data_IF_156401134725
#
_entry.id   IF_156401134725
#
_cell.length_a   1.000
_cell.length_b   1.000
_cell.length_c   1.000
_cell.angle_alpha   90.00
_cell.angle_beta   90.00
_cell.angle_gamma   90.00
#
_symmetry.space_group_name_H-M   'P 1'
#
loop_
_entity.id
_entity.type
_entity.pdbx_description
1 polymer ?
#
# COMPACT_ATOMS: atom_id res chain seq x y z
N UNK A 1 17.82 -25.24 6.53
CA UNK A 1 16.81 -24.70 5.07
C UNK A 1 15.71 -24.26 5.32
N UNK A 2 15.84 -22.61 5.86
CA UNK A 2 14.61 -21.86 6.29
C UNK A 2 13.87 -20.86 5.05
N UNK A 3 13.07 -21.25 4.61
CA UNK A 3 11.98 -20.96 3.17
C UNK A 3 11.87 -19.30 3.60
N UNK A 4 12.07 -18.80 2.28
CA UNK A 4 11.49 -17.32 2.53
C UNK A 4 10.04 -16.71 3.23
N UNK A 5 10.59 -16.88 4.31
CA UNK A 5 9.62 -15.29 5.22
C UNK A 5 9.64 -14.15 4.63
N UNK A 6 9.28 -13.84 3.10
CA UNK A 6 8.69 -12.66 2.85
C UNK A 6 7.09 -12.71 2.57
N UNK A 7 6.76 -13.19 3.92
CA UNK A 7 5.27 -13.53 4.49
C UNK A 7 5.46 -13.25 5.67
N UNK A 8 5.28 -11.76 6.15
CA UNK A 8 5.24 -11.03 7.29
C UNK A 8 5.33 -9.79 7.12
N UNK A 9 6.32 -9.19 6.91
CA UNK A 9 6.46 -7.84 6.50
C UNK A 9 5.09 -6.87 5.55
N UNK A 10 4.89 -7.36 4.87
CA UNK A 10 3.43 -6.69 3.84
C UNK A 10 2.18 -6.77 4.74
N UNK A 11 2.21 -7.59 5.92
CA UNK A 11 0.97 -8.20 6.53
C UNK A 11 0.39 -7.66 7.46
N UNK A 12 1.59 -7.94 8.45
CA UNK A 12 1.57 -7.97 10.08
C UNK A 12 1.64 -6.08 10.87
N UNK A 13 1.18 -5.13 9.33
CA UNK A 13 1.08 -3.72 9.76
C UNK A 13 -0.54 -3.73 10.80
N UNK A 14 -1.02 -4.66 10.69
CA UNK A 14 -2.58 -4.98 11.05
C UNK A 14 -2.42 -5.21 13.01
N UNK A 15 -1.32 -4.90 13.43
CA UNK A 15 -1.59 -5.47 14.78
C UNK A 15 -0.32 -4.39 16.14
N UNK A 16 0.46 -3.82 15.22
CA UNK A 16 1.11 -2.72 15.79
C UNK A 16 0.06 -1.27 16.07
N UNK A 17 -0.20 -1.52 17.35
CA UNK A 17 -0.95 0.01 17.69
C UNK A 17 0.04 1.46 17.60
N UNK A 18 0.61 1.76 16.54
CA UNK A 18 0.90 2.74 16.27
C UNK A 18 0.33 3.40 15.08
N UNK A 19 -0.31 4.72 15.43
CA UNK A 19 -1.19 5.21 15.02
C UNK A 19 -1.41 5.99 13.60
N UNK A 20 -0.56 5.15 12.55
CA UNK A 20 -0.40 5.59 11.30
C UNK A 20 -1.39 4.10 10.21
N UNK A 21 -1.36 3.39 10.81
CA UNK A 21 -2.05 1.89 10.00
C UNK A 21 -3.96 2.04 9.59
N UNK A 22 -4.11 3.40 10.69
CA UNK A 22 -6.09 3.47 10.23
C UNK A 22 -6.46 4.03 8.99
N UNK A 23 -5.35 4.09 7.88
CA UNK A 23 -5.79 4.52 6.64
C UNK A 23 -6.62 3.55 5.89
N UNK A 24 -5.56 2.34 5.73
CA UNK A 24 -5.16 1.04 4.56
C UNK A 24 -6.25 0.11 4.63
N UNK A 25 -6.51 -0.30 6.20
CA UNK A 25 -7.94 -1.52 6.04
C UNK A 25 -9.16 -0.48 5.78
N UNK A 26 -8.84 0.90 6.21
CA UNK A 26 -10.50 1.74 5.64
C UNK A 26 -10.33 1.78 4.14
N UNK A 27 -9.46 1.75 3.60
CA UNK A 27 -8.95 1.72 1.97
C UNK A 27 -9.29 0.43 1.49
N UNK A 28 -9.20 -0.66 2.11
CA UNK A 28 -9.64 -2.20 1.70
C UNK A 28 -10.91 -2.48 1.79
N UNK A 29 -11.39 -2.00 3.00
CA UNK A 29 -12.85 -1.90 3.38
C UNK A 29 -14.04 -1.34 2.25
N UNK A 30 -13.92 -0.07 1.93
CA UNK A 30 -14.24 0.34 0.84
C UNK A 30 -13.77 0.51 -0.39
N UNK A 31 -13.05 0.39 -0.69
CA UNK A 31 -12.57 -0.89 -1.88
C UNK A 31 -13.79 -2.07 -2.75
N UNK A 32 -14.30 -2.40 -1.81
CA UNK A 32 -15.30 -3.33 -1.27
C UNK A 32 -16.18 -2.97 -2.34
N UNK A 33 -16.84 -1.58 -1.71
CA UNK A 33 -17.94 -1.28 -2.77
C UNK A 33 -17.46 -0.35 -4.26
N UNK A 34 -16.27 -0.51 -4.67
CA UNK A 34 -15.85 -0.31 -5.89
C UNK A 34 -17.04 -0.90 -6.85
N UNK A 35 -17.05 -0.08 -7.56
CA UNK A 35 -18.26 -0.76 -9.00
C UNK A 35 -16.92 -2.01 -10.05
N UNK A 36 -15.62 -1.43 -10.09
CA UNK A 36 -15.00 -2.57 -10.51
C UNK A 36 -14.27 -3.31 -9.62
N UNK A 37 -14.27 -4.56 -9.94
CA UNK A 37 -13.09 -5.62 -9.12
C UNK A 37 -12.16 -5.28 -8.98
N UNK A 38 -11.30 -4.75 -9.97
CA UNK A 38 -9.67 -4.30 -10.31
C UNK A 38 -9.49 -2.91 -10.47
N UNK A 39 -10.62 -2.16 -9.40
CA UNK A 39 -10.61 -0.70 -9.44
C UNK A 39 -9.13 -0.35 -8.97
N UNK A 40 -8.41 0.56 -9.95
CA UNK A 40 -6.94 1.07 -9.51
C UNK A 40 -7.21 2.45 -8.52
N UNK A 41 -8.20 2.31 -8.17
CA UNK A 41 -8.62 3.99 -7.36
C UNK A 41 -8.39 4.99 -8.02
N UNK A 42 -7.72 5.16 -9.73
CA UNK A 42 -7.18 6.53 -9.97
C UNK A 42 -7.52 7.75 -10.56
N UNK A 43 -8.28 6.86 -12.05
CA UNK A 43 -9.58 7.33 -12.71
C UNK A 43 -10.99 6.65 -12.93
N UNK A 44 -11.12 6.00 -12.04
CA UNK A 44 -12.51 5.46 -12.27
C UNK A 44 -13.57 5.93 -12.14
N UNK A 45 -14.68 5.83 -13.02
CA UNK A 45 -15.98 6.26 -12.82
C UNK A 45 -16.33 5.49 -11.30
N UNK A 46 -17.01 5.66 -10.66
CA UNK A 46 -17.86 5.75 -9.27
C UNK A 46 -16.80 5.05 -8.67
N UNK A 47 -15.79 5.46 -8.13
CA UNK A 47 -15.02 4.61 -7.21
C UNK A 47 -14.98 5.20 -6.05
N UNK A 48 -15.39 4.13 -5.32
CA UNK A 48 -15.73 4.45 -3.50
C UNK A 48 -14.63 4.56 -2.68
N UNK A 49 -13.56 5.18 -3.18
CA UNK A 49 -12.56 5.42 -2.25
C UNK A 49 -11.94 6.82 -2.72
N UNK A 50 -12.54 7.05 -3.51
CA UNK A 50 -12.29 8.67 -4.36
C UNK A 50 -13.25 9.28 -3.81
N UNK A 51 -14.97 8.92 -3.35
CA UNK A 51 -15.76 8.81 -3.03
C UNK A 51 -15.28 9.58 -1.71
N UNK A 52 -14.92 8.62 -0.77
CA UNK A 52 -14.61 8.71 0.53
C UNK A 52 -13.50 9.73 0.87
N UNK A 53 -12.61 9.76 -0.02
CA UNK A 53 -11.50 11.29 -0.28
C UNK A 53 -12.56 12.45 -0.57
N UNK A 54 -13.66 12.43 -1.09
CA UNK A 54 -14.13 14.20 -1.70
C UNK A 54 -15.23 13.92 -0.54
N UNK A 55 -15.43 13.06 0.53
CA UNK A 55 -16.05 13.00 1.51
C UNK A 55 -15.41 13.21 2.93
N UNK A 56 -14.33 13.19 3.07
CA UNK A 56 -13.59 13.42 4.02
C UNK A 56 -13.18 12.30 5.15
N UNK A 57 -13.57 11.62 4.51
CA UNK A 57 -13.71 10.04 4.86
C UNK A 57 -12.26 9.31 4.83
N UNK A 58 -11.90 9.48 4.08
CA UNK A 58 -10.73 9.29 3.94
C UNK A 58 -9.40 10.60 3.48
N UNK A 59 -8.35 10.57 4.43
CA UNK A 59 -6.98 11.76 3.60
C UNK A 59 -6.41 11.31 2.19
N UNK A 60 -6.03 12.28 1.68
CA UNK A 60 -5.68 13.00 0.15
C UNK A 60 -4.07 12.02 0.71
N UNK A 61 -3.86 12.06 1.92
CA UNK A 61 -1.79 12.09 2.43
C UNK A 61 -2.44 10.19 2.49
N UNK A 62 -3.02 9.89 3.21
CA UNK A 62 -3.12 8.18 3.66
C UNK A 62 -3.63 7.36 1.86
N UNK A 63 -3.93 7.99 0.86
CA UNK A 63 -4.25 7.36 -0.36
C UNK A 63 -2.96 7.77 -0.79
N UNK A 64 -2.26 8.93 -0.69
CA UNK A 64 -0.94 9.17 -1.66
C UNK A 64 -0.05 8.19 -0.84
N UNK A 65 0.31 7.88 0.55
CA UNK A 65 1.08 6.69 1.13
C UNK A 65 0.84 5.75 0.31
N UNK A 66 -0.64 5.38 0.51
CA UNK A 66 -1.27 4.14 -0.50
C UNK A 66 -0.20 3.29 -1.57
N UNK A 67 -0.72 5.01 -2.65
CA UNK A 67 0.11 4.52 -3.83
C UNK A 67 1.62 4.55 -3.98
N UNK A 68 2.23 5.10 -3.06
CA UNK A 68 3.72 4.92 -2.96
C UNK A 68 4.00 3.98 -3.03
N UNK A 69 3.25 3.16 -1.60
CA UNK A 69 3.96 1.25 -1.28
C UNK A 69 3.19 0.78 -2.55
N UNK A 70 2.23 0.61 -2.66
CA UNK A 70 1.46 -0.42 -3.94
C UNK A 70 2.92 0.11 -5.24
N UNK A 71 3.30 1.10 -5.41
CA UNK A 71 3.96 1.25 -6.68
C UNK A 71 5.24 0.55 -6.35
N UNK A 72 5.81 0.73 -5.10
CA UNK A 72 7.15 0.01 -4.51
C UNK A 72 7.14 -1.29 -4.59
N UNK A 73 5.48 -1.98 -4.08
CA UNK A 73 5.77 -3.33 -4.18
C UNK A 73 5.96 -3.57 -5.62
N UNK A 74 5.55 -3.10 -6.04
CA UNK A 74 5.07 -3.79 -7.30
C UNK A 74 6.78 -3.78 -8.30
N UNK A 75 7.59 -2.06 -8.34
CA UNK A 75 8.58 -2.24 -8.91
C UNK A 75 9.12 -3.49 -8.29
N UNK A 76 9.73 -4.02 -6.74
CA UNK A 76 10.13 -5.35 -6.13
C UNK A 76 9.95 -6.38 -6.96
N UNK A 77 8.32 -6.60 -7.30
CA UNK A 77 8.08 -7.64 -7.45
C UNK A 77 8.28 -7.95 -9.04
N UNK A 78 8.35 -6.90 -9.89
CA UNK A 78 8.53 -7.37 -11.34
C UNK A 78 10.10 -7.38 -11.44
N UNK A 79 10.87 -6.83 -10.61
CA UNK A 79 12.21 -6.83 -10.57
C UNK A 79 12.58 -8.07 -10.53
N UNK A 80 13.93 -8.63 -11.99
CA UNK A 80 13.90 -9.76 -12.23
C UNK A 80 15.32 -10.26 -11.42
N UNK A 81 16.10 -9.02 -11.17
CA UNK A 81 17.22 -9.02 -10.32
C UNK A 81 17.34 -8.29 -9.00
N UNK A 82 17.53 -9.81 -8.30
CA UNK A 82 17.33 -10.06 -6.61
C UNK A 82 18.38 -8.92 -6.19
N UNK A 83 19.63 -8.62 -6.23
CA UNK A 83 20.20 -7.77 -6.04
C UNK A 83 20.08 -6.32 -5.75
N UNK A 84 19.38 -6.06 -7.11
CA UNK A 84 18.77 -4.67 -7.46
C UNK A 84 17.92 -4.58 -6.54
N UNK A 85 16.86 -5.40 -6.19
CA UNK A 85 15.24 -5.58 -5.61
C UNK A 85 15.89 -5.23 -4.34
N UNK A 86 16.80 -5.72 -3.55
CA UNK A 86 17.45 -5.50 -2.23
C UNK A 86 18.22 -4.14 -1.58
N UNK A 87 18.88 -3.69 -2.59
CA UNK A 87 19.75 -2.56 -2.59
C UNK A 87 18.04 -1.73 -2.39
N UNK A 88 17.25 -1.29 -3.49
CA UNK A 88 16.24 -0.69 -3.52
C UNK A 88 15.75 -0.39 -2.18
N UNK A 89 15.46 -2.11 -1.46
CA UNK A 89 14.47 -1.89 -0.36
C UNK A 89 15.28 -1.20 0.98
N UNK A 90 17.17 -1.32 1.15
CA UNK A 90 17.96 -1.10 2.12
C UNK A 90 17.73 0.69 1.83
N UNK A 91 17.86 0.83 0.89
CA UNK A 91 17.61 2.64 0.31
C UNK A 91 15.90 3.13 0.89
N UNK A 92 15.41 2.35 0.82
CA UNK A 92 13.96 3.13 1.05
C UNK A 92 13.68 2.92 2.74
N UNK A 93 14.53 2.10 3.63
CA UNK A 93 14.49 1.76 4.82
C UNK A 93 15.35 2.91 5.06
N UNK A 94 16.45 3.76 4.53
CA UNK A 94 17.28 4.61 4.93
C UNK A 94 16.85 5.72 4.93
N UNK A 95 15.87 6.31 3.65
CA UNK A 95 15.41 7.77 3.55
C UNK A 95 14.15 7.85 4.02
N UNK A 96 13.34 6.48 4.62
CA UNK A 96 12.17 6.69 4.83
C UNK A 96 11.94 7.11 7.08
N UNK A 97 13.17 7.19 7.40
CA UNK A 97 13.99 7.05 8.82
C UNK A 97 13.19 8.47 9.72
N UNK A 98 13.08 9.42 8.82
CA UNK A 98 12.82 10.94 9.45
C UNK A 98 11.59 10.96 10.67
#
# INVERSE_FOLDING_TARGET
MEGLLISKMGFDLINHRDNSAFGYENIVIISKSCKFSNCSHTNEPQCAVKKAISDGVLTEDIMNSYYRDKNEFEYVCKQKNKTKAIDYMKQLKLFRKS
#
